data_IF_777727011233
#
_entry.id   IF_777727011233
#
_cell.length_a   1.000
_cell.length_b   1.000
_cell.length_c   1.000
_cell.angle_alpha   90.00
_cell.angle_beta   90.00
_cell.angle_gamma   90.00
#
_symmetry.space_group_name_H-M   'P 1'
#
loop_
_entity.id
_entity.type
_entity.pdbx_description
1 polymer ?
#
# COMPACT_ATOMS: atom_id res chain seq x y z
N UNK A 1 -12.94 -19.40 -38.60
CA UNK A 1 -13.09 -18.71 -37.61
C UNK A 1 -12.31 -19.44 -36.30
N UNK A 2 -10.73 -19.42 -36.37
CA UNK A 2 -10.44 -19.95 -34.50
C UNK A 2 -10.46 -18.89 -33.78
N UNK A 3 -11.58 -18.99 -32.57
CA UNK A 3 -11.75 -18.50 -31.68
C UNK A 3 -10.07 -18.59 -30.99
N UNK A 4 -9.58 -17.77 -30.90
CA UNK A 4 -8.52 -17.13 -29.86
C UNK A 4 -8.67 -17.00 -28.81
N UNK A 5 -8.77 -18.00 -27.61
CA UNK A 5 -9.68 -17.87 -25.99
C UNK A 5 -7.90 -16.99 -25.86
N UNK A 6 -8.78 -15.86 -25.65
CA UNK A 6 -7.88 -14.79 -24.49
C UNK A 6 -7.17 -15.50 -22.91
N UNK A 7 -6.10 -15.26 -23.35
CA UNK A 7 -5.55 -15.89 -21.57
C UNK A 7 -5.74 -15.04 -21.23
N UNK A 8 -6.84 -14.91 -20.38
CA UNK A 8 -6.81 -14.23 -19.24
C UNK A 8 -6.21 -14.76 -18.08
N UNK A 9 -4.96 -13.62 -17.65
CA UNK A 9 -4.77 -13.67 -16.33
C UNK A 9 -5.27 -13.52 -15.69
N UNK A 10 -5.47 -14.22 -14.24
CA UNK A 10 -6.16 -13.99 -13.05
C UNK A 10 -5.38 -12.94 -12.27
N UNK A 11 -5.56 -12.32 -11.94
CA UNK A 11 -4.51 -10.89 -11.13
C UNK A 11 -4.57 -11.74 -9.58
N UNK A 12 -3.08 -11.63 -9.35
CA UNK A 12 -3.25 -11.21 -7.86
C UNK A 12 -2.54 -9.92 -6.90
N UNK A 13 -3.26 -9.41 -5.87
CA UNK A 13 -2.89 -8.65 -4.98
C UNK A 13 -2.20 -8.83 -4.18
N UNK A 14 -1.25 -8.97 -3.25
CA UNK A 14 -0.39 -9.43 -2.43
C UNK A 14 -0.20 -8.14 -1.59
N UNK A 15 -0.33 -8.07 -0.11
CA UNK A 15 -0.36 -6.84 0.60
C UNK A 15 0.45 -7.83 1.88
N UNK A 16 2.01 -7.03 2.51
CA UNK A 16 2.27 -7.07 3.78
C UNK A 16 2.41 -5.64 4.34
N UNK A 17 1.97 -6.19 5.55
CA UNK A 17 2.38 -4.84 6.89
C UNK A 17 3.80 -4.61 6.96
N UNK A 18 3.94 -4.45 8.70
CA UNK A 18 5.45 -4.65 9.16
C UNK A 18 5.89 -5.91 9.59
N UNK A 19 7.27 -5.82 9.52
CA UNK A 19 7.70 -7.40 10.48
C UNK A 19 8.01 -6.84 12.07
N UNK A 20 8.64 -7.63 12.83
CA UNK A 20 9.13 -7.36 14.19
C UNK A 20 7.83 -7.85 15.24
N UNK A 21 8.12 -7.32 16.55
CA UNK A 21 8.00 -8.29 17.89
C UNK A 21 6.09 -7.26 17.59
N UNK A 22 5.14 -8.00 17.50
CA UNK A 22 3.74 -7.31 17.05
C UNK A 22 3.42 -7.37 18.60
N UNK A 23 2.71 -6.75 19.75
CA UNK A 23 2.28 -6.70 20.65
C UNK A 23 0.55 -7.64 19.72
N UNK A 24 0.35 -8.45 21.02
CA UNK A 24 -0.68 -9.07 21.03
C UNK A 24 -2.31 -8.01 20.49
N UNK A 25 -2.21 -6.94 21.36
CA UNK A 25 -2.56 -6.11 21.26
C UNK A 25 -3.34 -5.08 20.37
N UNK A 26 -2.14 -5.12 19.38
CA UNK A 26 -2.05 -4.77 17.83
C UNK A 26 -2.36 -6.07 16.64
N UNK A 27 -1.67 -7.38 16.95
CA UNK A 27 -2.44 -8.33 15.99
C UNK A 27 -3.55 -8.22 15.35
N UNK A 28 -4.79 -7.99 16.11
CA UNK A 28 -6.54 -7.99 15.51
C UNK A 28 -6.51 -6.63 14.63
N UNK A 29 -5.72 -5.58 14.97
CA UNK A 29 -5.91 -4.26 14.25
C UNK A 29 -5.29 -4.78 12.96
N UNK A 30 -4.12 -4.94 12.46
CA UNK A 30 -3.17 -4.90 11.75
C UNK A 30 -3.81 -6.31 11.00
N UNK A 31 -4.60 -7.11 10.77
CA UNK A 31 -5.04 -8.03 10.44
C UNK A 31 -6.29 -8.00 9.55
N UNK A 32 -7.20 -6.53 10.70
CA UNK A 32 -8.12 -6.17 9.93
C UNK A 32 -7.97 -5.02 8.88
N UNK A 33 -6.80 -4.12 9.14
CA UNK A 33 -6.19 -3.13 8.13
C UNK A 33 -5.59 -3.74 6.91
N UNK A 34 -5.25 -5.13 6.87
CA UNK A 34 -4.59 -5.87 5.78
C UNK A 34 -5.67 -6.74 4.68
N UNK A 35 -6.78 -7.12 5.52
CA UNK A 35 -8.09 -7.23 5.26
C UNK A 35 -8.74 -6.43 4.49
N UNK A 36 -8.96 -5.22 4.79
CA UNK A 36 -9.28 -3.95 4.19
C UNK A 36 -8.73 -3.24 3.32
N UNK A 37 -7.00 -3.54 3.19
CA UNK A 37 -6.25 -2.96 2.25
C UNK A 37 -6.44 -3.48 0.67
N UNK A 38 -6.39 -4.89 1.07
CA UNK A 38 -6.61 -6.04 -0.16
C UNK A 38 -7.68 -6.17 -0.66
N UNK A 39 -8.70 -5.55 0.04
CA UNK A 39 -10.18 -5.90 -0.52
C UNK A 39 -10.29 -4.28 -1.06
N UNK A 40 -10.28 -3.01 -1.00
CA UNK A 40 -10.34 -1.85 -1.40
C UNK A 40 -9.33 -1.59 -2.73
N UNK A 41 -8.11 -2.45 -2.60
CA UNK A 41 -6.86 -2.67 -3.90
C UNK A 41 -7.54 -3.52 -4.89
N UNK A 42 -8.35 -4.54 -4.60
CA UNK A 42 -8.95 -6.03 -5.53
C UNK A 42 -10.10 -5.13 -6.00
N UNK A 43 -10.79 -4.58 -5.32
CA UNK A 43 -11.87 -3.71 -6.21
C UNK A 43 -11.78 -2.50 -7.18
N UNK A 44 -10.54 -2.01 -6.32
CA UNK A 44 -10.15 -0.64 -7.84
C UNK A 44 -9.49 -1.33 -8.41
N UNK A 45 -8.83 -2.71 -8.79
CA UNK A 45 -8.34 -3.13 -9.91
C UNK A 45 -9.54 -3.85 -10.83
N UNK A 46 -10.23 -4.12 -10.31
CA UNK A 46 -11.62 -4.30 -10.87
C UNK A 46 -12.32 -3.42 -11.44
N UNK A 47 -12.69 -2.45 -11.52
CA UNK A 47 -13.23 -1.28 -11.60
C UNK A 47 -12.49 -0.69 -12.89
N UNK A 48 -11.20 -0.43 -12.84
CA UNK A 48 -10.31 0.36 -13.33
C UNK A 48 -9.51 -0.50 -14.45
N UNK A 49 -9.04 -2.16 -13.90
CA UNK A 49 -8.11 -2.74 -14.96
C UNK A 49 -6.86 -2.44 -14.54
N UNK A 50 -6.19 -1.05 -13.76
CA UNK A 50 -4.95 -0.65 -13.57
C UNK A 50 -4.49 -0.84 -12.82
N UNK A 51 -3.33 -2.17 -12.48
CA UNK A 51 -2.86 -2.74 -11.39
C UNK A 51 -1.76 -1.51 -10.69
N UNK A 52 -1.45 -0.24 -11.56
CA UNK A 52 -0.82 0.87 -10.23
C UNK A 52 -1.63 1.57 -9.21
N UNK A 53 -2.95 1.14 -10.29
CA UNK A 53 -3.76 2.41 -9.16
C UNK A 53 -4.60 1.31 -8.07
N UNK A 54 -4.51 -0.11 -7.95
CA UNK A 54 -5.14 -0.93 -7.46
C UNK A 54 -3.85 -0.90 -6.17
N UNK A 55 -2.33 -1.01 -6.66
CA UNK A 55 -1.79 -1.01 -5.79
C UNK A 55 -1.71 0.08 -4.73
N UNK A 56 -1.80 1.39 -5.72
CA UNK A 56 -1.95 2.98 -4.69
C UNK A 56 -2.83 3.00 -3.71
N UNK A 57 -4.30 2.32 -4.19
CA UNK A 57 -5.36 2.62 -2.79
C UNK A 57 -5.01 1.25 -2.08
N UNK A 58 -4.41 0.39 -2.38
CA UNK A 58 -4.22 -0.40 -1.01
C UNK A 58 -3.37 0.16 -0.03
N UNK A 59 -2.58 0.51 -0.50
CA UNK A 59 -1.14 1.76 0.17
C UNK A 59 -1.39 2.85 1.05
N UNK A 60 -2.34 3.55 0.30
CA UNK A 60 -3.08 4.90 0.87
C UNK A 60 -4.01 4.89 2.21
N UNK A 61 -4.18 3.28 1.42
CA UNK A 61 -5.44 2.98 3.09
C UNK A 61 -4.49 2.60 3.89
N UNK A 62 -3.52 2.05 4.21
CA UNK A 62 -2.66 1.36 4.86
C UNK A 62 -1.67 3.08 5.47
N UNK A 63 -1.82 3.65 5.01
CA UNK A 63 -1.00 5.09 5.33
C UNK A 63 -2.09 5.74 6.12
N UNK A 64 -3.42 5.81 6.21
CA UNK A 64 -4.37 6.49 6.64
C UNK A 64 -4.90 5.08 7.95
N UNK A 65 -3.95 4.33 8.14
CA UNK A 65 -4.47 3.17 9.25
C UNK A 65 -3.78 3.38 10.54
N UNK A 66 -3.67 3.91 11.63
CA UNK A 66 -2.43 4.01 12.98
C UNK A 66 -1.60 2.30 13.19
N UNK A 67 -2.55 1.65 13.06
CA UNK A 67 -1.96 0.08 13.16
C UNK A 67 -0.79 0.10 12.31
N UNK A 68 -0.11 0.54 10.89
CA UNK A 68 0.60 0.61 10.16
C UNK A 68 2.10 1.80 10.13
N UNK A 69 2.95 1.37 10.31
CA UNK A 69 4.08 2.82 10.46
C UNK A 69 4.15 3.37 9.05
N UNK A 70 3.21 4.02 8.49
CA UNK A 70 3.34 4.47 7.04
C UNK A 70 2.44 5.73 7.61
N UNK A 71 2.65 6.63 6.15
CA UNK A 71 1.60 7.55 6.21
C UNK A 71 1.18 8.04 7.73
N UNK A 72 0.26 8.67 8.13
CA UNK A 72 -0.50 8.91 9.87
C UNK A 72 -0.14 7.91 11.01
N UNK A 73 0.20 6.55 11.11
CA UNK A 73 0.81 5.94 11.87
C UNK A 73 2.21 5.90 11.97
N UNK A 74 3.26 6.96 11.12
CA UNK A 74 4.51 6.56 10.97
C UNK A 74 5.34 7.31 12.27
N UNK A 75 6.50 6.00 12.23
CA UNK A 75 7.33 6.05 13.79
C UNK A 75 8.25 7.44 13.79
N UNK A 76 8.58 8.21 15.01
CA UNK A 76 9.27 9.37 15.44
C UNK A 76 10.64 9.30 14.86
N UNK A 77 11.53 9.76 14.32
CA UNK A 77 13.01 9.57 13.91
C UNK A 77 13.55 10.08 15.28
N UNK A 78 14.77 9.91 15.90
CA UNK A 78 15.76 10.04 17.11
C UNK A 78 15.63 11.82 17.58
N UNK A 79 15.16 12.77 16.34
CA UNK A 79 14.53 14.06 16.84
C UNK A 79 13.12 14.49 17.06
N UNK A 80 12.29 13.47 17.10
CA UNK A 80 11.05 13.33 17.26
C UNK A 80 10.09 13.90 16.15
N UNK A 81 10.81 13.69 15.04
CA UNK A 81 9.70 14.06 14.07
C UNK A 81 9.32 12.56 13.24
N UNK A 82 8.53 13.35 12.14
CA UNK A 82 7.73 12.06 11.02
C UNK A 82 8.71 12.56 9.86
N UNK A 83 9.17 11.32 9.67
CA UNK A 83 9.81 11.40 8.31
C UNK A 83 9.30 9.84 7.10
N UNK A 84 8.99 10.37 6.55
CA UNK A 84 8.49 9.20 5.76
C UNK A 84 9.31 9.19 4.25
N UNK A 85 9.31 7.84 3.82
CA UNK A 85 9.87 7.42 2.52
C UNK A 85 9.08 6.60 1.89
N UNK A 86 8.14 6.43 0.44
CA UNK A 86 7.37 5.70 -0.53
C UNK A 86 8.11 5.31 -2.01
N UNK A 87 7.81 4.89 -2.74
CA UNK A 87 8.24 3.96 -3.85
C UNK A 87 7.10 3.43 -4.79
N UNK A 88 6.73 3.62 -6.12
CA UNK A 88 5.99 2.57 -6.71
C UNK A 88 6.74 2.78 -8.38
N UNK A 89 6.42 1.11 -8.74
CA UNK A 89 6.99 0.89 -10.13
C UNK A 89 5.88 0.05 -10.80
N UNK A 90 5.94 0.43 -11.89
CA UNK A 90 5.47 0.08 -13.58
C UNK A 90 6.08 -1.10 -13.59
N UNK A 91 5.80 -2.09 -13.36
CA UNK A 91 6.58 -3.45 -14.21
C UNK A 91 6.40 -3.34 -15.59
N UNK A 92 5.88 -2.68 -16.42
CA UNK A 92 5.86 -3.32 -17.83
C UNK A 92 7.03 -2.17 -19.00
N UNK A 93 7.37 -1.37 -18.12
CA UNK A 93 8.54 -0.37 -18.60
C UNK A 93 9.63 -0.62 -17.45
N UNK A 94 9.32 -0.33 -16.37
CA UNK A 94 10.37 -0.27 -15.34
C UNK A 94 10.09 1.36 -14.86
N UNK A 95 9.18 2.13 -15.02
CA UNK A 95 9.30 3.69 -14.76
C UNK A 95 9.19 3.52 -13.03
N UNK A 96 9.58 4.41 -12.54
CA UNK A 96 9.66 4.18 -10.98
C UNK A 96 9.46 5.88 -10.57
N UNK A 97 8.84 5.69 -9.84
CA UNK A 97 8.24 7.39 -9.02
C UNK A 97 8.49 6.91 -7.06
N UNK A 98 9.75 7.79 -7.30
CA UNK A 98 9.49 7.78 -5.62
C UNK A 98 9.54 9.42 -4.73
N UNK A 99 9.98 8.86 -3.35
CA UNK A 99 9.68 10.36 -2.32
C UNK A 99 10.27 9.84 -1.11
N UNK A 100 10.91 10.98 -0.97
CA UNK A 100 12.05 10.56 0.67
C UNK A 100 12.27 12.01 1.25
N UNK A 101 12.23 11.49 2.74
CA UNK A 101 12.16 12.34 3.22
C UNK A 101 11.13 13.68 3.65
N UNK A 102 9.84 12.41 2.89
CA UNK A 102 8.85 13.74 2.83
C UNK A 102 8.12 13.92 4.55
N UNK A 103 8.68 14.86 4.97
CA UNK A 103 7.42 15.78 6.18
C UNK A 103 6.24 16.28 6.38
N UNK A 104 5.58 15.44 7.44
CA UNK A 104 4.62 16.25 7.77
C UNK A 104 4.19 17.88 7.40
N UNK A 105 3.04 18.00 6.99
CA UNK A 105 3.39 19.93 6.25
C UNK A 105 2.70 20.76 8.33
N UNK A 106 3.79 21.09 8.90
CA UNK A 106 3.26 21.44 10.28
C UNK A 106 2.79 23.16 9.67
N UNK A 107 2.82 23.65 8.90
CA UNK A 107 2.35 24.71 8.74
C UNK A 107 0.68 24.89 8.89
N UNK A 108 0.25 25.36 9.96
CA UNK A 108 -1.10 26.35 10.21
C UNK A 108 -1.33 27.04 9.09
#
# INVERSE_FOLDING_TARGET
MTNMAQNTIEPVLLIHGGAGDIPESKVQGKLDGIRKAVCLGYEKLKDTGCVLEATQTAVEYMEEDDNFNAGRGSVLTTQGEIEMEALIVDGRDIKVGKSTGCKKNTGT
#
